data_IF_574802629782
#
_entry.id   IF_574802629782
#
_cell.length_a   1.000
_cell.length_b   1.000
_cell.length_c   1.000
_cell.angle_alpha   90.00
_cell.angle_beta   90.00
_cell.angle_gamma   90.00
#
_symmetry.space_group_name_H-M   'P 1'
#
loop_
_entity.id
_entity.type
_entity.pdbx_description
1 polymer ?
#
# COMPACT_ATOMS: atom_id res chain seq x y z
N UNK A 1 -22.29 26.04 15.75
CA UNK A 1 -22.08 24.62 15.38
C UNK A 1 -21.20 23.87 15.35
N UNK A 2 -20.31 22.81 15.83
CA UNK A 2 -19.30 22.15 15.76
C UNK A 2 -19.25 21.54 14.70
N UNK A 3 -18.03 22.33 13.68
CA UNK A 3 -17.61 21.18 12.25
C UNK A 3 -16.64 19.75 12.78
N UNK A 4 -17.72 18.85 12.46
CA UNK A 4 -17.40 18.07 12.31
C UNK A 4 -15.90 18.34 11.57
N UNK A 5 -15.10 18.35 11.75
CA UNK A 5 -13.50 17.81 10.90
C UNK A 5 -13.27 16.54 11.31
N UNK A 6 -13.95 16.28 9.23
CA UNK A 6 -13.33 14.82 9.18
C UNK A 6 -11.77 14.49 9.51
N UNK A 7 -12.02 13.52 10.31
CA UNK A 7 -10.67 13.20 11.10
C UNK A 7 -9.55 12.68 10.04
N UNK A 8 -9.10 13.26 9.00
CA UNK A 8 -8.44 12.46 8.39
C UNK A 8 -7.01 12.19 8.87
N UNK A 9 -6.50 10.20 8.94
CA UNK A 9 -6.28 9.57 9.90
C UNK A 9 -4.94 9.28 8.54
N UNK A 10 -3.49 10.25 8.50
CA UNK A 10 -2.65 9.76 7.39
C UNK A 10 -0.95 9.31 8.30
N UNK A 11 -0.98 7.32 7.56
CA UNK A 11 0.12 7.39 8.00
C UNK A 11 0.86 6.77 7.09
N UNK A 12 2.07 5.92 7.46
CA UNK A 12 3.27 5.13 5.81
C UNK A 12 3.18 3.75 7.22
N UNK A 13 3.60 3.01 5.97
CA UNK A 13 4.09 1.65 6.95
C UNK A 13 5.21 0.94 5.55
N UNK A 14 6.01 0.67 6.27
CA UNK A 14 7.32 -0.10 5.50
C UNK A 14 7.51 -1.31 5.59
N UNK A 15 7.54 -2.21 4.35
CA UNK A 15 7.42 -3.57 4.15
C UNK A 15 9.03 -4.11 3.25
N UNK A 16 9.08 -5.41 3.66
CA UNK A 16 10.30 -6.04 2.60
C UNK A 16 9.68 -7.15 2.53
N UNK A 17 9.78 -7.60 1.15
CA UNK A 17 9.71 -8.78 0.31
C UNK A 17 10.61 -9.24 -0.53
N UNK A 18 10.89 -10.67 -0.50
CA UNK A 18 11.73 -11.21 -0.95
C UNK A 18 11.56 -12.02 -2.13
N UNK A 19 11.79 -11.83 -3.29
CA UNK A 19 10.82 -12.51 -4.46
C UNK A 19 12.15 -12.80 -5.49
N UNK A 20 12.16 -14.48 -6.20
CA UNK A 20 13.16 -14.94 -6.48
C UNK A 20 14.51 -14.93 -6.34
N UNK A 21 15.11 -13.99 -5.22
CA UNK A 21 16.12 -13.94 -4.56
C UNK A 21 16.57 -12.37 -4.88
N UNK A 22 15.78 -12.06 -5.19
CA UNK A 22 15.90 -9.97 -4.98
C UNK A 22 14.70 -10.23 -3.77
N UNK A 23 15.64 -8.64 -3.42
CA UNK A 23 14.93 -8.18 -2.04
C UNK A 23 14.42 -6.67 -2.81
N UNK A 24 12.84 -6.71 -2.61
CA UNK A 24 12.04 -5.25 -2.38
C UNK A 24 11.65 -4.81 -1.46
N UNK A 25 11.87 -3.37 -1.18
CA UNK A 25 11.65 -2.84 -0.50
C UNK A 25 10.48 -1.85 -0.98
N UNK A 26 9.27 -1.57 -0.29
CA UNK A 26 7.67 -1.19 -0.23
C UNK A 26 7.66 -0.46 0.85
N UNK A 27 7.51 1.16 0.76
CA UNK A 27 6.56 1.74 1.55
C UNK A 27 5.09 2.54 1.28
N UNK A 28 4.59 1.66 1.91
CA UNK A 28 2.41 2.20 1.69
C UNK A 28 2.60 3.61 2.48
N UNK A 29 1.74 4.14 1.83
CA UNK A 29 1.29 5.82 2.71
C UNK A 29 -0.02 5.88 2.50
N UNK A 30 -0.65 5.63 3.48
CA UNK A 30 -2.30 5.90 3.83
C UNK A 30 -3.01 6.71 3.98
N UNK A 31 -4.22 7.52 3.34
CA UNK A 31 -4.81 8.22 4.02
C UNK A 31 -6.09 8.00 4.25
N UNK A 32 -6.68 7.74 5.73
CA UNK A 32 -7.92 7.30 6.04
C UNK A 32 -9.04 8.28 6.04
N UNK A 33 -10.11 8.78 4.99
CA UNK A 33 -11.18 9.56 4.97
C UNK A 33 -12.29 8.49 4.76
N UNK A 34 -13.50 9.10 4.46
CA UNK A 34 -14.64 7.85 3.99
C UNK A 34 -13.78 7.35 2.45
N UNK A 35 -13.20 8.12 1.92
CA UNK A 35 -12.07 6.97 0.74
C UNK A 35 -11.14 7.00 1.81
N UNK A 36 -10.87 5.73 1.38
CA UNK A 36 -9.28 5.44 1.74
C UNK A 36 -8.49 5.77 0.11
N UNK A 37 -7.26 6.68 0.22
CA UNK A 37 -6.12 6.74 -0.22
C UNK A 37 -4.64 6.05 0.07
N UNK A 38 -4.12 5.18 -1.00
CA UNK A 38 -3.13 5.19 -0.94
C UNK A 38 -2.22 5.22 -1.85
N UNK A 39 -0.72 5.27 -1.51
CA UNK A 39 0.12 5.45 -2.68
C UNK A 39 1.53 4.30 -2.04
N UNK A 40 2.01 3.27 -3.03
CA UNK A 40 3.47 3.03 -2.35
C UNK A 40 4.05 3.02 -3.70
N UNK A 41 5.81 3.55 -2.80
CA UNK A 41 7.09 3.20 -3.68
C UNK A 41 7.52 2.25 -3.37
N UNK A 42 7.85 1.63 -5.13
CA UNK A 42 8.58 0.26 -4.49
C UNK A 42 10.28 0.42 -4.85
N UNK A 43 11.09 -0.12 -4.20
CA UNK A 43 12.29 -0.05 -4.61
C UNK A 43 12.98 -1.75 -4.19
N UNK A 44 13.96 -1.92 -5.48
CA UNK A 44 14.32 -3.37 -5.58
C UNK A 44 15.80 -2.90 -5.25
N UNK A 45 16.88 -4.19 -4.97
CA UNK A 45 18.03 -3.64 -4.33
C UNK A 45 18.56 -2.05 -4.39
N UNK A 46 17.69 -1.31 -3.41
CA UNK A 46 18.07 0.17 -3.43
C UNK A 46 17.44 1.16 -4.59
N UNK A 47 17.23 0.77 -6.04
CA UNK A 47 16.87 1.07 -6.87
C UNK A 47 15.39 0.89 -7.30
N UNK A 48 14.75 2.74 -7.37
CA UNK A 48 13.73 2.43 -7.80
C UNK A 48 12.86 1.90 -8.53
N UNK A 49 11.81 0.72 -8.40
CA UNK A 49 11.42 0.21 -9.58
C UNK A 49 10.05 0.52 -10.14
N UNK A 50 9.20 0.90 -8.77
CA UNK A 50 7.78 1.32 -9.52
C UNK A 50 7.11 2.18 -8.33
N UNK A 51 6.17 2.83 -8.98
CA UNK A 51 4.80 3.31 -7.56
C UNK A 51 3.71 2.53 -8.35
N UNK A 52 3.02 2.87 -6.96
CA UNK A 52 1.57 2.04 -7.21
C UNK A 52 0.67 3.28 -6.38
N UNK A 53 -0.83 3.39 -6.83
CA UNK A 53 -1.39 4.46 -6.25
C UNK A 53 -3.09 3.57 -6.32
N UNK A 54 -3.86 3.73 -5.54
CA UNK A 54 -5.19 3.61 -5.84
C UNK A 54 -5.83 4.25 -4.37
N UNK A 55 -7.64 4.14 -4.60
CA UNK A 55 -8.47 4.50 -3.93
C UNK A 55 -9.54 3.88 -3.86
N UNK A 56 -10.09 3.25 -2.28
CA UNK A 56 -11.40 2.86 -2.10
C UNK A 56 -12.14 2.83 -1.12
N UNK A 57 -13.55 3.08 -1.25
CA UNK A 57 -14.59 3.32 -0.13
C UNK A 57 -13.81 2.44 1.04
N UNK A 58 -13.68 3.23 2.21
CA UNK A 58 -13.93 2.43 3.08
C UNK A 58 -14.68 1.40 3.76
N UNK A 59 -15.99 1.36 3.55
CA UNK A 59 -17.21 0.22 3.44
C UNK A 59 -17.05 -0.40 4.60
N UNK A 60 -16.23 0.30 5.70
CA UNK A 60 -16.82 -0.21 7.14
C UNK A 60 -15.43 -1.16 7.57
N UNK A 61 -14.51 -1.46 6.53
CA UNK A 61 -13.28 -1.88 6.90
C UNK A 61 -12.61 -1.36 7.86
N UNK A 62 -11.53 -1.63 8.86
CA UNK A 62 -10.89 -1.59 10.18
C UNK A 62 -9.77 -0.61 9.70
N UNK A 63 -8.37 0.01 10.05
CA UNK A 63 -7.26 0.11 9.55
C UNK A 63 -6.16 -1.13 8.84
N UNK A 64 -6.37 -2.43 9.96
CA UNK A 64 -5.81 -3.53 10.07
C UNK A 64 -5.93 -4.13 8.81
N UNK A 65 -7.54 -4.23 8.17
CA UNK A 65 -7.82 -5.02 7.06
C UNK A 65 -7.43 -3.96 5.86
N UNK A 66 -7.67 -2.96 5.69
CA UNK A 66 -6.87 -1.65 5.11
C UNK A 66 -5.95 -1.94 4.53
N UNK A 67 -4.84 -2.26 5.31
CA UNK A 67 -3.22 -2.52 5.64
C UNK A 67 -3.19 -3.62 4.98
N UNK A 68 -3.93 -5.00 5.50
CA UNK A 68 -3.99 -5.82 4.82
C UNK A 68 -4.23 -6.73 3.03
N UNK A 69 -5.12 -5.39 3.06
CA UNK A 69 -5.44 -5.76 1.58
C UNK A 69 -4.36 -4.81 0.68
N UNK A 70 -4.08 -3.66 1.09
CA UNK A 70 -3.10 -2.89 0.02
C UNK A 70 -2.02 -3.40 -0.05
N UNK A 71 -1.33 -4.29 0.66
CA UNK A 71 0.11 -4.86 1.47
C UNK A 71 -0.52 -5.88 0.01
N UNK A 72 -1.19 -7.01 0.22
CA UNK A 72 -1.50 -7.88 -0.66
C UNK A 72 -1.60 -7.44 -2.15
N UNK A 73 -2.14 -6.42 -2.15
CA UNK A 73 -2.24 -5.79 -3.94
C UNK A 73 -0.82 -5.45 -4.47
N UNK A 74 -0.19 -4.74 -3.07
CA UNK A 74 1.27 -4.30 -3.81
C UNK A 74 2.30 -5.58 -3.75
N UNK A 75 2.14 -6.43 -3.07
CA UNK A 75 2.73 -7.81 -2.91
C UNK A 75 2.36 -9.17 -4.44
N UNK A 76 1.58 -8.79 -4.74
CA UNK A 76 0.89 -9.35 -5.85
C UNK A 76 1.69 -8.67 -7.43
N UNK A 77 1.29 -7.63 -7.45
CA UNK A 77 1.86 -6.54 -8.55
C UNK A 77 3.57 -7.05 -8.67
N UNK A 78 4.47 -6.82 -7.38
CA UNK A 78 5.56 -7.24 -7.35
C UNK A 78 6.02 -8.49 -8.12
N UNK A 79 5.31 -9.51 -7.57
CA UNK A 79 5.21 -11.31 -8.33
C UNK A 79 5.18 -11.12 -9.61
N UNK A 80 3.69 -10.55 -9.89
CA UNK A 80 3.84 -10.15 -11.40
C UNK A 80 4.93 -9.75 -11.97
N UNK A 81 5.18 -8.63 -11.54
CA UNK A 81 6.40 -7.66 -12.22
C UNK A 81 7.75 -8.45 -12.39
N UNK A 82 7.98 -9.84 -11.63
CA UNK A 82 8.85 -10.33 -11.85
C UNK A 82 8.31 -11.80 -12.84
N UNK A 83 7.61 -12.27 -13.21
CA UNK A 83 6.70 -13.21 -14.37
C UNK A 83 6.88 -14.07 -13.02
N UNK A 84 6.45 -14.25 -11.72
CA UNK A 84 6.54 -15.09 -11.07
C UNK A 84 4.70 -15.33 -10.98
N UNK A 85 4.06 -15.59 -12.18
CA UNK A 85 3.07 -16.32 -12.13
C UNK A 85 2.87 -17.47 -11.99
N UNK A 86 2.40 -17.95 -10.95
CA UNK A 86 2.10 -19.73 -10.62
C UNK A 86 1.11 -20.46 -11.57
#
# INVERSE_FOLDING_TARGET
MPHNAEQFRSFSADYIREVGGEKYTYVARFTLGDTINWNADITRDDLPKGHLAGSFQRAGFGEPEVVGAVKTLIEEEIEAQNGIDE
#
